data_IF_814571442905
#
_entry.id   IF_814571442905
#
_cell.length_a   1.000
_cell.length_b   1.000
_cell.length_c   1.000
_cell.angle_alpha   90.00
_cell.angle_beta   90.00
_cell.angle_gamma   90.00
#
_symmetry.space_group_name_H-M   'P 1'
#
loop_
_entity.id
_entity.type
_entity.pdbx_description
1 polymer ?
#
# COMPACT_ATOMS: atom_id res chain seq x y z
N UNK A 1 -53.34 18.52 -9.10
CA UNK A 1 -53.58 17.90 -10.13
C UNK A 1 -53.74 18.96 -11.67
N UNK A 2 -54.04 20.45 -11.39
CA UNK A 2 -54.32 20.74 -12.50
C UNK A 2 -52.57 21.73 -12.83
N UNK A 3 -51.63 22.04 -11.76
CA UNK A 3 -50.48 22.28 -12.32
C UNK A 3 -49.72 21.54 -13.01
N UNK A 4 -50.01 20.26 -12.81
CA UNK A 4 -49.29 19.11 -13.12
C UNK A 4 -49.73 19.12 -14.70
N UNK A 5 -50.59 19.06 -14.73
CA UNK A 5 -51.29 19.03 -16.28
C UNK A 5 -51.31 20.18 -17.56
N UNK A 6 -50.91 21.62 -16.39
CA UNK A 6 -50.60 22.71 -17.39
C UNK A 6 -48.96 22.25 -18.30
N UNK A 7 -48.30 21.99 -16.83
CA UNK A 7 -46.78 21.41 -17.50
C UNK A 7 -46.88 20.18 -18.10
N UNK A 8 -47.27 19.66 -18.38
CA UNK A 8 -47.73 18.50 -19.47
C UNK A 8 -47.90 18.88 -20.32
N UNK A 9 -48.94 20.31 -20.81
CA UNK A 9 -49.67 20.89 -22.15
C UNK A 9 -48.28 21.62 -22.31
N UNK A 10 -47.14 21.65 -21.49
CA UNK A 10 -46.29 22.86 -22.07
C UNK A 10 -45.87 24.61 -21.88
N UNK A 11 -47.09 24.82 -21.05
CA UNK A 11 -47.41 25.83 -20.99
C UNK A 11 -46.48 26.76 -19.98
N UNK A 12 -46.06 27.84 -20.06
CA UNK A 12 -45.11 28.74 -18.89
C UNK A 12 -46.07 29.00 -17.88
N UNK A 13 -45.21 29.04 -16.81
CA UNK A 13 -45.74 29.37 -15.60
C UNK A 13 -46.77 30.60 -15.27
N UNK A 14 -46.62 31.55 -15.93
CA UNK A 14 -47.40 32.92 -15.88
C UNK A 14 -48.89 32.81 -16.62
N UNK A 15 -48.23 32.02 -17.53
CA UNK A 15 -49.69 31.68 -18.79
C UNK A 15 -50.54 30.35 -17.48
N UNK A 16 -50.22 29.85 -16.78
CA UNK A 16 -50.97 28.60 -15.82
C UNK A 16 -51.71 29.28 -15.11
N UNK A 17 -50.62 30.24 -14.20
CA UNK A 17 -51.40 31.16 -13.02
C UNK A 17 -52.63 32.47 -13.45
N UNK A 18 -52.27 32.74 -15.06
CA UNK A 18 -54.02 33.38 -15.78
C UNK A 18 -54.77 32.54 -15.96
N UNK A 19 -54.84 31.28 -16.44
CA UNK A 19 -55.36 30.09 -16.35
C UNK A 19 -56.46 29.68 -15.91
N UNK A 20 -55.70 29.49 -14.67
CA UNK A 20 -56.27 29.16 -12.98
C UNK A 20 -56.89 30.39 -12.87
N UNK A 21 -56.37 31.68 -12.32
CA UNK A 21 -57.16 32.69 -12.02
C UNK A 21 -58.35 32.80 -12.79
N UNK A 22 -58.81 32.75 -14.07
CA UNK A 22 -59.38 32.47 -15.04
C UNK A 22 -60.54 31.92 -15.04
N UNK A 23 -60.03 30.47 -14.85
CA UNK A 23 -61.26 29.35 -14.66
C UNK A 23 -61.45 29.53 -12.80
N UNK A 24 -61.15 30.01 -11.85
CA UNK A 24 -61.25 29.67 -10.43
C UNK A 24 -61.86 30.79 -9.63
N UNK A 25 -61.26 31.71 -10.35
CA UNK A 25 -61.71 33.35 -9.39
C UNK A 25 -60.36 33.89 -9.32
N UNK A 26 -60.01 35.42 -9.92
CA UNK A 26 -58.76 36.25 -9.47
C UNK A 26 -58.43 36.16 -8.08
N UNK A 27 -57.17 35.80 -7.93
CA UNK A 27 -56.52 35.53 -7.00
C UNK A 27 -56.45 34.13 -6.06
N UNK A 28 -57.06 33.12 -7.03
CA UNK A 28 -56.63 31.56 -6.38
C UNK A 28 -55.76 30.90 -6.94
N UNK A 29 -54.67 31.26 -8.15
CA UNK A 29 -53.14 31.13 -8.34
C UNK A 29 -52.17 32.37 -7.67
N UNK A 30 -50.88 31.89 -6.81
CA UNK A 30 -50.03 32.47 -6.76
C UNK A 30 -48.96 32.04 -7.23
N UNK A 31 -48.46 33.06 -8.01
CA UNK A 31 -47.53 32.86 -9.52
C UNK A 31 -46.00 32.43 -8.81
N UNK A 32 -45.78 32.68 -7.54
CA UNK A 32 -44.78 32.39 -6.83
C UNK A 32 -45.11 31.02 -6.42
N UNK A 33 -46.25 30.66 -6.15
CA UNK A 33 -46.42 29.32 -5.72
C UNK A 33 -46.43 27.79 -7.31
N UNK A 34 -46.97 28.73 -8.90
CA UNK A 34 -47.04 28.05 -9.33
C UNK A 34 -45.21 27.72 -10.20
N UNK A 35 -44.38 28.75 -9.76
CA UNK A 35 -43.25 28.83 -10.07
C UNK A 35 -42.32 27.64 -9.33
N UNK A 36 -43.04 27.80 -8.48
CA UNK A 36 -42.47 26.47 -7.25
C UNK A 36 -42.51 25.13 -7.79
N UNK A 37 -44.09 24.85 -8.04
CA UNK A 37 -44.16 23.71 -8.66
C UNK A 37 -44.46 23.26 -9.89
N UNK A 38 -43.59 24.33 -10.88
CA UNK A 38 -42.53 24.12 -12.11
C UNK A 38 -41.17 23.83 -12.24
N UNK A 39 -40.86 24.43 -11.02
CA UNK A 39 -39.35 24.31 -10.84
C UNK A 39 -39.39 22.48 -9.93
N UNK A 40 -39.97 22.50 -8.97
CA UNK A 40 -40.34 21.27 -8.59
C UNK A 40 -40.37 19.83 -9.62
N UNK A 41 -41.40 20.20 -10.40
CA UNK A 41 -41.73 18.99 -11.28
C UNK A 41 -41.14 19.07 -12.62
N UNK A 42 -39.67 20.14 -12.93
CA UNK A 42 -38.55 19.72 -13.73
C UNK A 42 -37.86 18.96 -12.97
N UNK A 43 -37.27 19.06 -11.66
CA UNK A 43 -36.50 18.07 -10.87
C UNK A 43 -36.98 16.66 -10.82
N UNK A 44 -38.53 16.02 -10.71
CA UNK A 44 -38.95 15.18 -10.65
C UNK A 44 -39.52 14.12 -12.35
N UNK A 45 -38.93 14.85 -13.29
CA UNK A 45 -39.15 14.09 -14.56
C UNK A 45 -38.61 12.93 -14.94
N UNK A 46 -38.78 11.65 -15.09
CA UNK A 46 -37.78 10.61 -15.73
C UNK A 46 -37.15 11.00 -16.90
N UNK A 47 -36.13 11.31 -16.97
CA UNK A 47 -35.36 11.30 -18.53
C UNK A 47 -35.14 10.63 -18.85
N UNK A 48 -35.48 10.31 -20.07
CA UNK A 48 -35.61 9.65 -21.13
C UNK A 48 -34.45 9.03 -21.54
N UNK A 49 -33.51 9.31 -21.03
CA UNK A 49 -31.85 8.73 -20.79
C UNK A 49 -31.61 7.28 -20.09
N UNK A 50 -31.42 6.74 -21.19
CA UNK A 50 -31.07 5.19 -20.86
C UNK A 50 -29.88 5.07 -20.59
N UNK A 51 -30.41 4.12 -19.12
CA UNK A 51 -28.96 4.37 -18.42
C UNK A 51 -28.13 3.24 -18.46
N UNK A 52 -28.94 2.51 -19.17
CA UNK A 52 -28.10 1.07 -19.93
C UNK A 52 -27.04 1.26 -20.95
N UNK A 53 -27.04 2.75 -21.95
CA UNK A 53 -26.21 3.15 -22.71
C UNK A 53 -24.96 4.04 -22.17
N UNK A 54 -25.11 4.26 -20.99
CA UNK A 54 -24.04 5.04 -20.64
C UNK A 54 -23.36 4.35 -20.05
N UNK A 55 -24.16 3.07 -19.21
CA UNK A 55 -23.01 2.01 -18.74
C UNK A 55 -22.48 1.18 -19.66
N UNK A 56 -22.51 0.90 -20.59
CA UNK A 56 -21.80 0.04 -21.84
C UNK A 56 -20.81 0.93 -22.15
N UNK A 57 -21.28 2.51 -22.43
CA UNK A 57 -20.09 3.34 -23.05
C UNK A 57 -18.62 3.69 -22.13
N UNK A 58 -19.27 3.38 -20.66
CA UNK A 58 -18.08 3.55 -19.90
C UNK A 58 -17.42 1.90 -19.04
N UNK A 59 -18.36 1.21 -19.44
CA UNK A 59 -17.75 -0.53 -19.59
C UNK A 59 -16.52 -0.56 -20.74
N UNK A 60 -16.77 -0.57 -22.06
CA UNK A 60 -16.13 -0.12 -23.06
C UNK A 60 -14.57 1.06 -23.15
N UNK A 61 -15.13 1.84 -22.79
CA UNK A 61 -13.83 2.57 -22.54
C UNK A 61 -13.95 3.63 -20.86
N UNK A 62 -13.24 3.11 -19.93
CA UNK A 62 -13.35 3.59 -18.79
C UNK A 62 -12.96 5.50 -18.13
N UNK A 63 -11.87 5.69 -19.40
CA UNK A 63 -11.17 6.70 -19.74
C UNK A 63 -12.18 8.04 -20.48
N UNK A 64 -13.08 7.44 -21.00
CA UNK A 64 -13.82 8.43 -21.73
C UNK A 64 -14.55 9.69 -21.44
N UNK A 65 -14.31 10.87 -21.68
CA UNK A 65 -14.84 12.10 -20.92
C UNK A 65 -16.38 12.11 -20.72
N UNK A 66 -17.07 13.08 -19.58
CA UNK A 66 -18.69 13.07 -20.06
C UNK A 66 -19.10 14.22 -20.94
N UNK A 67 -17.70 14.71 -21.66
CA UNK A 67 -18.09 15.90 -22.44
C UNK A 67 -18.15 14.91 -24.15
N UNK A 68 -17.39 13.80 -24.09
CA UNK A 68 -17.19 13.03 -25.24
C UNK A 68 -18.48 12.25 -25.00
N UNK A 69 -19.40 11.70 -24.06
CA UNK A 69 -20.59 11.11 -23.81
C UNK A 69 -21.52 11.68 -24.09
N UNK A 70 -21.59 13.39 -23.59
CA UNK A 70 -22.54 14.58 -24.06
C UNK A 70 -22.50 14.25 -25.49
N UNK A 71 -21.67 14.51 -26.09
CA UNK A 71 -21.88 14.42 -27.78
C UNK A 71 -22.03 13.62 -28.43
N UNK A 72 -21.88 12.30 -27.98
CA UNK A 72 -21.91 10.65 -28.56
C UNK A 72 -23.26 10.63 -28.30
N UNK A 73 -23.84 11.35 -27.43
CA UNK A 73 -25.71 11.06 -26.78
C UNK A 73 -26.36 11.90 -27.23
N UNK A 74 -25.20 12.77 -27.38
CA UNK A 74 -26.50 14.32 -27.99
C UNK A 74 -27.21 14.59 -27.18
N UNK A 75 -27.00 14.61 -25.86
CA UNK A 75 -27.98 14.89 -24.00
C UNK A 75 -26.77 16.18 -23.87
N UNK A 76 -27.60 17.19 -23.18
CA UNK A 76 -26.24 17.97 -22.22
C UNK A 76 -25.83 17.38 -21.00
N UNK A 77 -24.78 17.72 -21.28
CA UNK A 77 -23.02 17.50 -20.19
C UNK A 77 -24.03 17.19 -18.87
N UNK A 78 -24.73 18.20 -18.19
CA UNK A 78 -25.21 18.36 -16.91
C UNK A 78 -26.05 16.92 -16.56
N UNK A 79 -27.19 16.34 -17.67
CA UNK A 79 -27.62 15.43 -17.76
C UNK A 79 -26.89 13.95 -17.77
N UNK A 80 -25.58 13.89 -18.20
CA UNK A 80 -24.95 12.87 -18.20
C UNK A 80 -24.04 12.88 -16.87
N UNK A 81 -23.93 13.84 -16.24
CA UNK A 81 -23.11 13.77 -14.22
C UNK A 81 -24.33 13.39 -13.76
N UNK A 82 -25.41 13.52 -13.77
CA UNK A 82 -26.72 13.68 -12.86
C UNK A 82 -26.77 12.06 -13.33
N UNK A 83 -27.03 11.50 -14.10
CA UNK A 83 -27.01 9.65 -14.66
C UNK A 83 -26.03 8.99 -14.05
N UNK A 84 -24.94 9.64 -14.13
CA UNK A 84 -23.73 8.77 -13.46
C UNK A 84 -23.80 8.68 -11.83
N UNK A 85 -24.11 9.82 -11.22
CA UNK A 85 -24.49 9.93 -9.49
C UNK A 85 -25.99 8.89 -9.80
N UNK A 86 -26.70 8.92 -10.50
CA UNK A 86 -28.19 7.42 -9.83
C UNK A 86 -27.73 6.44 -10.54
N UNK A 87 -26.33 6.02 -11.13
CA UNK A 87 -26.14 4.72 -11.39
C UNK A 87 -24.82 4.46 -10.42
N UNK A 88 -24.68 5.35 -9.49
CA UNK A 88 -23.40 5.12 -8.39
C UNK A 88 -22.08 5.04 -8.89
N UNK A 89 -21.66 6.04 -10.44
CA UNK A 89 -20.81 5.91 -11.34
C UNK A 89 -19.93 7.41 -10.58
N UNK A 90 -18.55 7.36 -10.12
CA UNK A 90 -18.02 8.44 -9.24
C UNK A 90 -16.57 8.26 -10.08
N UNK A 91 -15.80 9.75 -10.29
CA UNK A 91 -14.68 9.85 -11.02
C UNK A 91 -14.37 9.58 -10.09
N UNK A 92 -12.62 8.84 -10.35
CA UNK A 92 -11.33 8.39 -9.68
C UNK A 92 -10.49 8.66 -10.48
N UNK A 93 -9.67 9.13 -9.81
CA UNK A 93 -8.36 9.61 -10.36
C UNK A 93 -7.44 7.93 -10.33
N UNK A 94 -6.69 7.62 -11.65
CA UNK A 94 -5.97 6.39 -12.07
C UNK A 94 -4.58 6.61 -11.24
N UNK A 95 -4.10 5.37 -10.43
CA UNK A 95 -3.25 5.37 -9.54
C UNK A 95 -2.29 4.92 -10.15
N UNK A 96 -0.78 5.90 -10.09
CA UNK A 96 0.64 5.68 -10.97
C UNK A 96 1.11 4.05 -10.23
N UNK A 97 1.83 3.61 -10.65
CA UNK A 97 2.20 2.46 -10.79
C UNK A 97 3.59 2.50 -11.28
N UNK A 98 4.68 2.37 -9.88
CA UNK A 98 6.05 2.46 -10.28
C UNK A 98 6.58 1.01 -11.64
N UNK A 99 7.06 1.09 -12.51
CA UNK A 99 7.52 0.47 -13.31
C UNK A 99 8.39 -1.43 -12.39
N UNK A 100 8.72 -0.81 -11.50
CA UNK A 100 9.47 -2.25 -10.77
C UNK A 100 8.54 -2.95 -10.08
N UNK A 101 7.07 -2.81 -10.11
CA UNK A 101 6.09 -3.52 -9.38
C UNK A 101 5.58 -4.18 -10.98
N UNK A 102 5.36 -3.66 -11.97
CA UNK A 102 5.36 -4.18 -12.92
C UNK A 102 6.09 -5.22 -13.32
N UNK A 103 7.57 -5.41 -12.89
CA UNK A 103 8.64 -6.06 -13.15
C UNK A 103 8.55 -7.39 -12.51
N UNK A 104 8.00 -7.22 -10.98
CA UNK A 104 7.67 -8.07 -9.87
C UNK A 104 6.63 -8.63 -10.41
N UNK A 105 5.44 -8.36 -10.98
CA UNK A 105 4.25 -8.95 -11.71
C UNK A 105 5.05 -9.75 -12.88
N UNK A 106 5.55 -9.23 -13.55
CA UNK A 106 6.14 -10.54 -14.69
C UNK A 106 7.36 -11.57 -14.34
N UNK A 107 8.02 -11.67 -13.19
CA UNK A 107 8.47 -12.86 -12.76
C UNK A 107 7.68 -13.47 -11.32
N UNK A 108 6.99 -12.96 -11.50
CA UNK A 108 6.26 -14.17 -9.97
C UNK A 108 5.22 -14.89 -10.97
N UNK A 109 4.83 -14.30 -11.91
CA UNK A 109 3.85 -14.87 -13.03
C UNK A 109 4.30 -16.28 -13.73
N UNK A 110 6.13 -16.15 -13.68
CA UNK A 110 6.87 -16.93 -14.87
C UNK A 110 7.35 -18.40 -13.88
N UNK A 111 7.75 -18.27 -12.58
CA UNK A 111 7.77 -19.10 -12.00
C UNK A 111 7.97 -18.80 -10.41
N UNK A 112 6.85 -20.56 -10.40
CA UNK A 112 6.22 -20.93 -8.90
C UNK A 112 7.75 -21.58 -8.28
N UNK A 113 8.17 -21.00 -7.24
CA UNK A 113 8.67 -22.08 -6.07
C UNK A 113 10.31 -22.33 -6.45
N UNK A 114 11.07 -22.91 -7.65
CA UNK A 114 12.39 -22.68 -7.55
C UNK A 114 13.23 -21.60 -7.61
N UNK A 115 12.94 -20.52 -7.74
CA UNK A 115 13.87 -19.66 -7.66
C UNK A 115 13.94 -19.29 -6.71
N UNK A 116 13.10 -19.46 -5.07
CA UNK A 116 13.05 -18.47 -3.29
C UNK A 116 13.78 -19.70 -3.24
N UNK A 117 13.88 -20.62 -3.22
CA UNK A 117 15.60 -21.60 -2.10
C UNK A 117 16.91 -21.00 -2.45
N UNK A 118 16.92 -20.27 -3.88
CA UNK A 118 18.24 -19.71 -4.35
C UNK A 118 18.28 -17.93 -4.05
N UNK A 119 17.11 -17.23 -3.34
CA UNK A 119 16.81 -16.28 -3.43
C UNK A 119 17.82 -15.53 -1.90
N UNK A 120 18.76 -14.50 -2.21
CA UNK A 120 19.48 -14.59 -0.65
C UNK A 120 18.81 -13.11 -0.82
N UNK A 121 18.91 -12.50 0.77
CA UNK A 121 18.21 -11.40 1.32
C UNK A 121 19.16 -10.95 1.85
N UNK A 122 19.57 -9.53 2.19
CA UNK A 122 20.20 -8.76 2.85
C UNK A 122 19.78 -7.31 3.42
N UNK A 123 19.76 -7.06 4.77
CA UNK A 123 19.50 -5.75 4.83
C UNK A 123 19.92 -5.88 6.51
N UNK A 124 19.92 -4.31 7.01
CA UNK A 124 20.80 -3.69 8.17
C UNK A 124 19.91 -2.98 9.12
N UNK A 125 20.34 -3.25 10.05
CA UNK A 125 19.49 -2.76 11.53
C UNK A 125 20.44 -1.87 12.60
N UNK A 126 19.92 -0.90 12.77
CA UNK A 126 20.26 -0.70 14.48
C UNK A 126 19.38 -1.90 15.51
N UNK A 127 20.62 -2.13 16.54
CA UNK A 127 20.35 -2.76 17.74
C UNK A 127 20.44 -1.11 18.90
N UNK A 128 19.56 -1.15 19.52
CA UNK A 128 19.87 -0.73 20.63
C UNK A 128 20.14 -0.85 22.15
N UNK A 129 21.17 -0.34 22.78
CA UNK A 129 21.65 -0.85 23.74
C UNK A 129 20.37 -0.95 24.71
N UNK A 130 19.30 -0.20 25.21
CA UNK A 130 18.39 -0.38 25.65
C UNK A 130 17.40 -0.34 24.69
N UNK A 131 16.71 -1.71 24.65
CA UNK A 131 15.28 -1.84 23.89
C UNK A 131 13.97 -2.19 24.96
N UNK A 132 14.12 -1.47 26.49
CA UNK A 132 13.12 -1.48 27.25
C UNK A 132 12.02 -0.47 26.35
N UNK A 133 10.65 -1.03 26.50
CA UNK A 133 9.65 0.22 25.80
C UNK A 133 9.55 0.73 27.34
N UNK A 134 8.47 1.90 26.63
CA UNK A 134 7.69 2.12 28.31
C UNK A 134 7.13 1.41 28.97
N UNK A 135 7.31 1.39 30.23
CA UNK A 135 6.94 0.78 31.25
C UNK A 135 5.19 0.71 31.35
N UNK A 136 4.18 -0.46 30.88
CA UNK A 136 2.94 -0.13 30.72
C UNK A 136 2.72 -0.25 32.71
N UNK A 137 1.67 0.61 32.54
CA UNK A 137 1.27 1.00 34.22
C UNK A 137 -0.44 -0.01 34.56
N UNK A 138 -0.45 -0.81 35.27
CA UNK A 138 -1.74 -0.96 35.99
C UNK A 138 -1.91 -0.03 37.03
N UNK A 139 -3.34 0.88 36.78
CA UNK A 139 -3.28 1.93 37.34
C UNK A 139 -4.82 2.52 37.95
N UNK A 140 -5.21 2.50 39.01
CA UNK A 140 -6.70 2.98 39.19
C UNK A 140 -6.80 4.05 38.05
N UNK A 141 -8.46 4.05 37.77
CA UNK A 141 -9.19 4.84 37.24
C UNK A 141 -8.93 6.41 36.63
N UNK A 142 -8.56 6.79 38.30
CA UNK A 142 -8.18 8.02 38.73
C UNK A 142 -6.91 8.64 38.81
N UNK A 143 -6.30 7.60 39.16
CA UNK A 143 -4.83 7.95 39.36
C UNK A 143 -3.92 8.29 38.49
N UNK A 144 -2.86 9.31 38.36
CA UNK A 144 -2.34 9.80 37.51
C UNK A 144 -1.33 8.96 36.72
N UNK A 145 -0.66 8.76 35.69
CA UNK A 145 0.62 7.98 35.07
C UNK A 145 1.65 8.38 36.24
N UNK A 146 2.82 7.95 36.63
CA UNK A 146 3.75 7.63 37.34
C UNK A 146 4.82 8.07 36.57
N UNK A 147 5.39 9.25 36.43
CA UNK A 147 6.92 9.82 35.36
C UNK A 147 7.81 8.62 35.69
N UNK A 148 8.52 8.54 34.81
CA UNK A 148 9.80 7.65 35.09
C UNK A 148 11.07 8.42 33.58
N UNK A 149 12.23 8.36 34.62
CA UNK A 149 12.96 9.42 33.70
C UNK A 149 13.17 9.02 32.78
N UNK A 150 13.10 9.76 31.05
CA UNK A 150 13.45 9.54 29.82
C UNK A 150 14.73 9.90 30.12
N UNK A 151 15.56 9.17 29.51
CA UNK A 151 17.17 8.69 29.34
C UNK A 151 17.30 10.24 28.71
N UNK A 152 18.36 11.23 28.84
CA UNK A 152 18.69 12.26 28.03
C UNK A 152 20.15 12.26 27.26
N UNK A 153 20.41 10.28 27.45
CA UNK A 153 21.41 10.27 26.24
C UNK A 153 21.34 9.84 24.94
N UNK A 154 22.13 10.45 23.68
CA UNK A 154 21.94 9.78 22.86
C UNK A 154 22.29 8.06 22.78
N UNK A 155 21.23 7.32 21.89
CA UNK A 155 20.86 5.94 22.59
C UNK A 155 22.35 5.38 21.72
N UNK A 156 22.77 4.72 22.84
CA UNK A 156 24.00 3.73 21.98
C UNK A 156 23.14 2.51 21.14
N UNK A 157 23.92 2.45 20.31
CA UNK A 157 23.61 1.54 19.42
C UNK A 157 24.85 1.08 18.36
N UNK A 158 24.45 0.25 17.86
CA UNK A 158 25.07 -1.13 17.07
C UNK A 158 24.38 -1.31 15.85
N UNK A 159 25.27 -1.47 14.59
CA UNK A 159 24.68 -1.80 13.12
C UNK A 159 25.13 -3.08 13.23
N UNK A 160 23.97 -4.23 13.20
CA UNK A 160 24.02 -5.43 12.24
C UNK A 160 23.47 -5.07 10.70
N UNK A 161 24.34 -6.08 10.19
CA UNK A 161 24.13 -6.59 8.76
C UNK A 161 23.93 -7.92 8.67
N UNK A 162 23.12 -8.16 8.11
CA UNK A 162 22.41 -9.87 7.94
C UNK A 162 21.86 -10.72 6.51
N UNK A 163 22.63 -11.32 6.21
CA UNK A 163 22.43 -12.00 5.18
C UNK A 163 22.05 -13.43 5.40
N UNK A 164 21.05 -14.06 4.40
CA UNK A 164 20.67 -15.41 4.57
C UNK A 164 19.68 -16.22 2.92
N UNK A 165 19.25 -17.17 3.28
CA UNK A 165 18.35 -18.03 1.81
C UNK A 165 17.37 -18.51 2.66
N UNK A 166 16.67 -19.20 1.93
CA UNK A 166 15.87 -20.45 2.90
C UNK A 166 16.50 -21.41 3.65
N UNK A 167 17.58 -21.79 3.01
CA UNK A 167 18.22 -22.78 3.72
C UNK A 167 18.62 -22.62 5.69
N UNK A 168 19.27 -21.08 5.54
CA UNK A 168 19.92 -20.48 6.91
C UNK A 168 20.46 -18.98 6.36
N UNK A 169 20.93 -18.91 7.86
CA UNK A 169 21.95 -17.39 7.72
C UNK A 169 23.34 -18.14 7.14
N UNK A 170 23.89 -16.90 6.50
CA UNK A 170 24.96 -17.08 5.69
C UNK A 170 25.88 -16.29 6.17
N UNK A 171 25.91 -15.17 6.52
CA UNK A 171 26.47 -14.11 7.15
C UNK A 171 25.83 -13.07 8.02
N UNK A 172 26.82 -12.54 9.43
CA UNK A 172 26.24 -11.35 9.98
C UNK A 172 27.71 -10.68 10.09
N UNK A 173 27.43 -9.13 10.33
CA UNK A 173 28.64 -8.41 10.26
C UNK A 173 28.00 -7.43 11.32
N UNK A 174 28.76 -7.22 12.31
CA UNK A 174 28.23 -6.01 13.22
C UNK A 174 29.56 -4.48 13.13
N UNK A 175 28.45 -3.24 13.24
CA UNK A 175 29.63 -2.20 12.74
C UNK A 175 29.48 -1.57 14.43
N UNK A 176 30.99 -1.15 14.39
CA UNK A 176 31.19 -0.33 16.10
C UNK A 176 30.15 0.46 16.10
N UNK A 177 29.58 0.91 16.96
CA UNK A 177 29.26 2.36 18.06
C UNK A 177 29.83 3.78 17.60
N UNK A 178 29.44 4.42 16.47
CA UNK A 178 29.76 5.72 16.13
C UNK A 178 30.70 5.49 15.04
N UNK A 179 31.29 4.81 14.26
CA UNK A 179 32.28 4.52 12.89
C UNK A 179 31.35 4.56 12.22
N UNK A 180 31.84 5.48 11.17
CA UNK A 180 30.87 5.92 9.86
C UNK A 180 31.45 4.26 8.67
N UNK A 181 30.67 3.77 7.89
CA UNK A 181 31.01 3.13 6.87
C UNK A 181 31.57 3.53 5.99
N UNK A 182 32.89 3.65 6.44
CA UNK A 182 33.81 3.68 4.92
C UNK A 182 33.77 3.28 3.58
N UNK A 183 33.60 3.57 2.16
CA UNK A 183 33.47 3.29 0.94
C UNK A 183 34.47 1.19 1.16
N UNK A 184 35.73 1.65 1.65
CA UNK A 184 36.63 0.68 2.00
C UNK A 184 35.84 -0.82 2.55
N UNK A 185 35.28 -0.46 3.65
CA UNK A 185 34.70 -1.14 4.84
C UNK A 185 33.28 -1.86 3.90
N UNK A 186 32.64 -0.91 3.38
CA UNK A 186 31.61 -1.25 2.29
C UNK A 186 32.43 -2.35 1.34
N UNK A 187 33.37 -2.24 0.48
CA UNK A 187 33.77 -2.93 -0.36
C UNK A 187 34.67 -4.19 0.51
N UNK A 188 34.92 -4.49 1.58
CA UNK A 188 35.36 -5.45 2.21
C UNK A 188 34.70 -5.90 2.71
N UNK A 189 33.16 -5.57 3.14
CA UNK A 189 32.29 -6.54 3.15
C UNK A 189 31.19 -7.30 1.53
N UNK A 190 31.12 -6.43 1.31
CA UNK A 190 31.01 -6.99 -0.11
C UNK A 190 31.83 -8.44 -0.77
N UNK A 191 33.28 -8.42 -0.60
CA UNK A 191 34.05 -9.23 -0.40
C UNK A 191 34.30 -10.63 0.20
N UNK A 192 33.59 -10.13 1.64
CA UNK A 192 33.33 -11.55 2.20
C UNK A 192 32.14 -11.96 1.96
N UNK A 193 31.07 -11.08 1.47
CA UNK A 193 29.97 -11.89 1.29
C UNK A 193 29.79 -12.56 -0.21
N UNK A 194 30.49 -12.38 -1.06
CA UNK A 194 30.52 -12.94 -2.71
C UNK A 194 31.56 -14.04 -2.19
N UNK A 195 32.62 -14.17 -1.09
CA UNK A 195 32.98 -15.65 -0.80
C UNK A 195 32.20 -16.77 -0.09
N UNK A 196 31.34 -16.22 0.69
CA UNK A 196 30.71 -16.97 1.67
C UNK A 196 29.71 -17.41 0.41
N UNK A 197 28.95 -16.48 -0.11
CA UNK A 197 28.08 -16.75 -0.93
C UNK A 197 28.77 -18.13 -2.16
N UNK A 198 29.50 -17.68 -2.41
CA UNK A 198 30.05 -18.39 -3.49
C UNK A 198 30.56 -19.89 -3.22
N UNK A 199 31.32 -20.07 -1.59
CA UNK A 199 31.11 -21.05 -1.35
C UNK A 199 30.23 -21.87 -0.74
N UNK A 200 28.84 -21.55 -0.57
CA UNK A 200 27.30 -22.00 -0.20
C UNK A 200 26.86 -22.62 -1.44
N UNK A 201 26.96 -21.51 -2.67
CA UNK A 201 26.67 -21.99 -3.97
C UNK A 201 27.49 -23.79 -4.47
N UNK A 202 28.28 -23.23 -4.55
CA UNK A 202 29.50 -24.50 -4.72
C UNK A 202 29.38 -26.21 -3.81
N UNK A 203 28.68 -25.62 -2.73
CA UNK A 203 28.25 -26.98 -1.76
C UNK A 203 27.11 -27.23 -2.07
N UNK A 204 26.45 -26.67 -3.32
CA UNK A 204 24.84 -27.14 -3.01
C UNK A 204 24.30 -27.45 -5.11
N UNK A 205 25.83 -28.12 -5.79
CA UNK A 205 25.64 -27.71 -7.04
C UNK A 205 24.18 -28.82 -7.43
N UNK A 206 23.12 -28.26 -8.05
CA UNK A 206 22.78 -28.28 -9.84
C UNK A 206 21.96 -27.20 -10.11
N UNK A 207 22.37 -26.38 -11.26
CA UNK A 207 21.33 -25.36 -11.77
C UNK A 207 21.79 -23.78 -11.39
N UNK A 208 21.76 -23.00 -12.27
CA UNK A 208 21.45 -21.56 -12.17
C UNK A 208 21.75 -20.58 -11.00
N UNK A 209 22.76 -20.04 -10.94
CA UNK A 209 23.10 -19.15 -9.97
C UNK A 209 22.03 -18.31 -9.07
N UNK A 210 22.47 -17.40 -8.13
CA UNK A 210 21.38 -16.96 -7.16
C UNK A 210 21.32 -15.75 -7.23
N UNK A 211 19.73 -15.51 -7.06
CA UNK A 211 19.08 -14.27 -7.43
C UNK A 211 19.03 -13.49 -6.36
N UNK A 212 19.72 -12.36 -5.90
CA UNK A 212 19.85 -11.32 -4.49
C UNK A 212 18.69 -10.55 -4.87
N UNK A 213 18.19 -10.54 -3.30
CA UNK A 213 16.75 -9.45 -2.87
C UNK A 213 18.06 -8.49 -2.31
N UNK A 214 18.31 -7.29 -3.12
CA UNK A 214 18.66 -6.26 -2.89
C UNK A 214 20.18 -5.42 -3.11
N UNK A 215 20.53 -4.58 -3.29
CA UNK A 215 21.86 -3.86 -2.92
C UNK A 215 23.01 -4.17 -3.32
N UNK A 216 23.05 -5.28 -4.21
CA UNK A 216 24.46 -5.76 -4.54
C UNK A 216 24.62 -5.52 -6.28
N UNK A 217 24.78 -3.84 -6.61
CA UNK A 217 24.84 -3.81 -8.05
C UNK A 217 26.10 -4.51 -8.16
N UNK A 218 26.98 -4.24 -7.27
CA UNK A 218 28.04 -4.45 -7.93
C UNK A 218 28.89 -5.94 -7.98
N UNK A 219 27.74 -7.20 -7.77
CA UNK A 219 28.62 -8.11 -8.64
C UNK A 219 27.73 -8.54 -9.58
N UNK A 220 28.03 -9.59 -10.64
CA UNK A 220 27.32 -10.25 -11.80
C UNK A 220 26.06 -11.16 -11.16
N UNK A 221 25.30 -11.01 -9.99
CA UNK A 221 24.23 -11.25 -9.45
C UNK A 221 22.59 -10.90 -10.12
N UNK A 222 21.98 -12.01 -10.76
CA UNK A 222 20.91 -11.09 -11.15
C UNK A 222 20.31 -10.72 -9.52
N UNK A 223 19.90 -9.30 -10.18
CA UNK A 223 19.14 -8.57 -8.78
C UNK A 223 17.77 -8.10 -9.07
N UNK A 224 17.02 -8.72 -8.16
CA UNK A 224 15.28 -8.54 -8.06
C UNK A 224 14.77 -7.24 -7.89
N UNK A 225 14.07 -7.05 -9.15
CA UNK A 225 13.78 -5.24 -8.64
C UNK A 225 13.01 -5.33 -7.79
N UNK A 226 13.31 -3.86 -6.66
CA UNK A 226 12.55 -3.57 -5.98
C UNK A 226 12.30 -2.31 -5.62
N UNK A 227 11.25 -1.74 -5.49
CA UNK A 227 10.42 -0.67 -5.52
C UNK A 227 11.18 -0.18 -4.52
N UNK A 228 11.39 2.03 -4.38
CA UNK A 228 12.15 2.72 -3.66
C UNK A 228 11.19 2.59 -2.14
N UNK A 229 10.45 2.10 -1.98
CA UNK A 229 9.20 1.57 -0.71
C UNK A 229 8.49 0.71 -1.23
N UNK A 230 7.77 -0.37 -0.39
CA UNK A 230 7.91 -0.52 1.03
C UNK A 230 8.72 -1.31 1.55
N UNK A 231 9.56 -1.08 2.96
CA UNK A 231 10.16 -2.18 3.78
C UNK A 231 9.13 -3.54 3.97
N UNK A 232 8.21 -3.45 3.29
CA UNK A 232 6.80 -4.62 3.46
C UNK A 232 7.62 -5.84 2.71
N UNK A 233 8.11 -5.41 1.58
CA UNK A 233 8.68 -6.23 0.26
C UNK A 233 10.20 -7.09 0.36
N UNK A 234 10.62 -7.11 1.84
CA UNK A 234 12.08 -7.42 1.88
C UNK A 234 12.06 -8.49 3.28
N UNK A 235 12.59 -9.86 3.41
CA UNK A 235 12.07 -10.65 3.52
C UNK A 235 12.88 -10.56 4.70
N UNK A 236 13.83 -10.02 4.72
CA UNK A 236 15.21 -9.70 6.53
C UNK A 236 13.84 -8.48 7.18
N UNK A 237 13.51 -7.64 6.48
CA UNK A 237 12.62 -6.80 7.15
C UNK A 237 11.32 -6.97 7.66
N UNK A 238 10.39 -7.58 6.83
CA UNK A 238 8.95 -8.32 7.57
C UNK A 238 9.30 -9.59 8.69
N UNK A 239 10.01 -10.48 7.88
CA UNK A 239 10.30 -11.62 9.13
C UNK A 239 11.51 -11.68 9.84
N UNK A 240 12.47 -11.65 9.31
CA UNK A 240 13.69 -11.57 10.18
C UNK A 240 13.61 -10.33 11.44
N UNK A 241 13.45 -9.00 10.98
CA UNK A 241 13.95 -8.13 11.93
C UNK A 241 12.66 -7.78 12.52
N UNK A 242 11.85 -8.82 12.22
CA UNK A 242 10.27 -8.33 12.99
C UNK A 242 10.13 -9.60 14.55
N UNK A 243 10.70 -11.08 13.72
CA UNK A 243 11.33 -12.25 15.30
C UNK A 243 12.33 -11.40 16.22
N UNK A 244 13.41 -11.25 15.45
CA UNK A 244 14.85 -10.24 16.34
C UNK A 244 13.79 -9.15 17.35
N UNK A 245 13.02 -8.04 16.52
CA UNK A 245 12.32 -6.80 17.12
C UNK A 245 11.64 -7.72 18.92
N UNK A 246 10.71 -8.69 18.49
CA UNK A 246 10.19 -9.41 19.54
C UNK A 246 11.22 -9.71 20.40
N UNK A 247 12.29 -10.27 20.09
CA UNK A 247 13.53 -10.85 21.05
C UNK A 247 14.00 -9.67 21.34
N UNK A 248 14.68 -8.40 21.05
CA UNK A 248 14.98 -7.53 21.82
C UNK A 248 14.28 -7.07 22.69
N UNK A 249 12.80 -6.95 22.70
CA UNK A 249 11.74 -6.35 23.50
C UNK A 249 12.52 -6.64 24.84
N UNK A 250 12.38 -5.46 25.72
CA UNK A 250 12.82 -5.61 26.97
C UNK A 250 14.03 -5.90 27.46
N UNK A 251 15.14 -6.01 26.62
CA UNK A 251 16.90 -6.41 26.54
C UNK A 251 17.69 -5.19 26.75
N UNK A 252 18.15 -5.08 28.06
CA UNK A 252 19.62 -3.53 28.19
C UNK A 252 20.63 -4.65 27.71
N UNK A 253 21.38 -3.91 27.37
CA UNK A 253 22.95 -4.25 27.07
C UNK A 253 24.11 -3.82 27.64
N UNK A 254 25.51 -3.78 28.22
CA UNK A 254 26.03 -2.78 29.08
C UNK A 254 27.15 -2.60 27.56
N UNK A 255 27.37 -3.95 27.10
CA UNK A 255 28.68 -4.14 25.98
C UNK A 255 28.24 -4.52 24.68
N UNK A 256 28.84 -4.36 23.78
CA UNK A 256 28.89 -4.42 22.42
C UNK A 256 28.88 -5.85 22.07
N UNK A 257 29.76 -6.68 22.79
CA UNK A 257 29.35 -8.13 23.33
C UNK A 257 28.19 -8.97 23.54
N UNK A 258 27.73 -8.00 24.53
CA UNK A 258 26.41 -8.32 24.50
C UNK A 258 25.19 -8.70 24.38
N UNK A 259 25.30 -7.77 22.83
CA UNK A 259 24.14 -7.26 21.83
C UNK A 259 24.54 -8.14 20.66
N UNK A 260 26.06 -8.57 20.46
CA UNK A 260 26.64 -9.94 19.60
C UNK A 260 25.85 -10.87 20.41
N UNK A 261 26.40 -11.35 21.11
CA UNK A 261 25.64 -12.73 21.60
C UNK A 261 24.49 -12.79 21.84
N UNK A 262 22.97 -11.85 21.78
CA UNK A 262 22.32 -11.60 22.09
C UNK A 262 21.45 -12.24 20.73
N UNK A 263 22.02 -11.65 19.97
CA UNK A 263 21.66 -11.60 18.16
C UNK A 263 22.19 -13.17 17.82
N UNK A 264 23.64 -14.09 18.28
CA UNK A 264 23.61 -15.41 18.24
C UNK A 264 22.70 -16.27 19.14
N UNK A 265 22.40 -15.72 20.57
CA UNK A 265 21.05 -16.53 20.53
C UNK A 265 19.63 -16.57 20.13
N UNK A 266 19.55 -15.52 19.33
CA UNK A 266 19.01 -15.16 18.62
C UNK A 266 18.75 -16.52 17.45
N UNK A 267 19.76 -16.54 16.44
CA UNK A 267 19.75 -17.17 15.50
C UNK A 267 19.56 -19.16 15.88
N UNK A 268 20.75 -19.32 17.03
CA UNK A 268 20.47 -20.67 17.59
C UNK A 268 19.33 -21.02 18.04
N UNK A 269 18.31 -19.93 18.57
CA UNK A 269 17.21 -20.65 18.90
C UNK A 269 16.14 -20.35 17.59
N UNK A 270 16.52 -20.39 16.36
CA UNK A 270 15.73 -19.97 15.30
C UNK A 270 15.15 -21.96 14.85
N UNK A 271 13.94 -22.12 14.83
CA UNK A 271 13.97 -23.61 14.50
C UNK A 271 14.20 -23.77 12.28
N UNK A 272 14.46 -24.56 12.08
CA UNK A 272 14.93 -25.23 10.68
C UNK A 272 14.21 -24.56 9.61
N UNK A 273 12.95 -24.52 10.16
CA UNK A 273 11.94 -23.64 9.03
C UNK A 273 11.85 -22.59 9.04
N UNK A 274 12.69 -21.80 9.97
CA UNK A 274 12.34 -19.83 9.97
C UNK A 274 12.81 -19.63 8.78
N UNK A 275 13.64 -19.81 7.90
CA UNK A 275 13.98 -19.42 7.10
C UNK A 275 13.33 -19.13 5.94
N UNK A 276 12.93 -20.34 5.63
CA UNK A 276 12.38 -21.31 4.75
C UNK A 276 10.95 -20.89 4.58
N UNK A 277 10.20 -20.49 6.13
CA UNK A 277 8.84 -19.33 6.11
C UNK A 277 9.04 -18.05 5.40
N UNK A 278 10.20 -17.77 6.05
CA UNK A 278 10.54 -16.01 6.06
C UNK A 278 10.48 -15.81 3.77
N UNK A 279 11.31 -16.83 3.21
CA UNK A 279 11.51 -16.25 1.91
C UNK A 279 10.21 -16.82 1.21
N UNK A 280 9.50 -18.04 1.70
CA UNK A 280 8.27 -18.28 1.27
C UNK A 280 7.38 -17.72 0.66
N UNK A 281 7.04 -16.23 2.35
CA UNK A 281 6.17 -15.37 2.09
C UNK A 281 6.26 -14.24 1.21
N UNK A 282 7.49 -14.04 -0.26
CA UNK A 282 7.67 -13.46 -0.40
C UNK A 282 6.34 -13.56 -1.84
N UNK A 283 6.02 -14.57 -2.25
CA UNK A 283 5.28 -15.05 -3.17
C UNK A 283 3.81 -13.69 -2.65
N UNK A 284 3.31 -14.35 -1.72
CA UNK A 284 2.05 -13.42 -0.73
C UNK A 284 2.57 -12.10 -0.90
N UNK A 285 3.39 -11.64 -0.34
CA UNK A 285 3.87 -10.19 -0.12
C UNK A 285 3.43 -9.56 -1.88
N UNK A 286 4.13 -10.37 -3.03
CA UNK A 286 4.28 -9.36 -4.08
C UNK A 286 2.94 -9.73 -4.73
N UNK A 287 2.04 -11.02 -4.85
CA UNK A 287 0.87 -10.78 -4.57
C UNK A 287 -0.21 -9.55 -3.65
N UNK A 288 0.11 -9.95 -2.67
CA UNK A 288 -0.81 -8.48 -1.96
C UNK A 288 -0.26 -7.27 -2.64
N UNK A 289 1.24 -6.92 -3.11
CA UNK A 289 1.48 -5.75 -3.20
C UNK A 289 0.91 -5.45 -5.04
N UNK A 290 0.30 -6.38 -5.75
CA UNK A 290 -0.07 -6.16 -7.02
C UNK A 290 -1.62 -6.23 -6.75
N UNK A 291 -2.36 -6.73 -5.74
CA UNK A 291 -3.87 -6.49 -5.27
C UNK A 291 -4.19 -5.30 -4.81
N UNK A 292 -2.77 -4.90 -3.81
CA UNK A 292 -2.91 -3.05 -3.79
C UNK A 292 -2.73 -2.19 -4.31
N UNK A 293 -2.58 -2.71 -5.80
CA UNK A 293 -1.76 -1.20 -6.25
C UNK A 293 -0.66 -0.37 -5.56
N UNK A 294 0.32 -1.64 -5.36
CA UNK A 294 1.02 -1.06 -4.57
C UNK A 294 1.22 -0.08 -3.54
N UNK A 295 0.08 -0.15 -3.12
CA UNK A 295 -0.40 0.63 -1.61
C UNK A 295 0.11 -0.23 -0.66
N UNK A 296 0.17 0.19 0.81
CA UNK A 296 0.40 -0.76 1.58
C UNK A 296 -0.48 -1.88 2.35
N UNK A 297 0.12 -2.86 3.07
CA UNK A 297 -0.88 -4.17 2.75
C UNK A 297 -0.33 -4.75 4.50
N UNK A 298 -1.20 -5.34 5.14
CA UNK A 298 -0.85 -6.30 6.19
C UNK A 298 -0.87 -7.63 6.65
#
# INVERSE_FOLDING_TARGET
AIFLLEIKMGRKAAETTCNIDNAFGQGTANECTVLWWFKKSVSDLPSEVDNGKLRAIFKADPLTTTWEVAEKLNIDHSMVTQHLKHIGKVKKLGKWVPPEQLQIKKKSSKNNDQFLDWTVTSNEKWILYDNRGQPAQWLDQEAAPKHFPKLNLPPKKVTVTVWWFAARLIHNCFLNPGEPITSEKHAQQINVKHRKLHHVQLATVNRKGPILHDSLKELDYEVLPHPPYPPDLLPTSYHFFKHFNNFLQGKHFHTHQEAENAFQDLIDSQRTDFYATGISKLISCWQNCVDCNGSYFD
#
